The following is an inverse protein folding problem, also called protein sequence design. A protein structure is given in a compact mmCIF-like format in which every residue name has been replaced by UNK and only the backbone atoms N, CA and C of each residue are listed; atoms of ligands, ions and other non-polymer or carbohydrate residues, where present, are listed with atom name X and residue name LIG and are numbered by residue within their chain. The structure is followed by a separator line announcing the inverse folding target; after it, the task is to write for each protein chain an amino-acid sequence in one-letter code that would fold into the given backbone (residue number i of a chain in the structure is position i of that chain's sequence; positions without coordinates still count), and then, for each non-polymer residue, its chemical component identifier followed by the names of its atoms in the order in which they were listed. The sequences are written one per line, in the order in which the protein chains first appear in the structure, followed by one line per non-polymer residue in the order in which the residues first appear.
data_IF_224453025275
#
_entry.id   IF_224453025275
#
_cell.length_a   1.000
_cell.length_b   1.000
_cell.length_c   1.000
_cell.angle_alpha   90.00
_cell.angle_beta   90.00
_cell.angle_gamma   90.00
#
_symmetry.space_group_name_H-M   'P 1'
#
loop_
_entity.id
_entity.type
_entity.pdbx_description
1 polymer ?
#
# COMPACT_ATOMS: atom_id res chain seq x y z
N UNK A 1 -17.51 -30.32 20.69
CA UNK A 1 -17.47 -28.88 20.66
C UNK A 1 -16.45 -28.40 18.85
N UNK A 2 -17.30 -28.60 18.16
CA UNK A 2 -16.06 -28.44 16.74
C UNK A 2 -17.15 -27.84 15.32
N UNK A 3 -18.40 -27.20 15.52
CA UNK A 3 -19.21 -26.64 15.11
C UNK A 3 -19.79 -25.27 15.17
N UNK A 4 -18.73 -24.60 15.49
CA UNK A 4 -19.00 -23.29 15.89
C UNK A 4 -17.87 -22.16 14.90
N UNK A 5 -16.73 -22.79 14.52
CA UNK A 5 -16.11 -21.95 13.66
C UNK A 5 -16.32 -21.93 12.14
N UNK A 6 -17.46 -22.95 11.75
CA UNK A 6 -17.67 -22.88 10.12
C UNK A 6 -18.41 -21.79 10.06
N UNK A 7 -19.74 -21.13 10.56
CA UNK A 7 -20.31 -19.98 10.94
C UNK A 7 -19.71 -19.14 11.35
N UNK A 8 -19.09 -19.31 12.12
CA UNK A 8 -18.25 -17.51 12.12
C UNK A 8 -17.38 -16.68 11.09
N UNK A 9 -16.90 -18.08 10.25
CA UNK A 9 -15.76 -18.21 9.02
C UNK A 9 -16.91 -17.50 7.72
N UNK A 10 -18.48 -17.69 7.91
CA UNK A 10 -19.02 -17.43 6.95
C UNK A 10 -20.16 -16.05 6.71
N UNK A 11 -20.11 -15.64 8.35
CA UNK A 11 -20.29 -14.23 8.98
C UNK A 11 -19.40 -13.69 8.79
N UNK A 12 -18.00 -13.62 8.36
CA UNK A 12 -16.55 -12.62 8.04
C UNK A 12 -17.00 -12.75 6.68
N UNK A 13 -17.32 -13.89 5.68
CA UNK A 13 -17.38 -13.83 4.32
C UNK A 13 -18.45 -13.21 3.99
N UNK A 14 -19.56 -13.24 4.40
CA UNK A 14 -20.90 -12.21 4.00
C UNK A 14 -20.54 -10.73 4.29
N UNK A 15 -19.25 -10.62 5.21
CA UNK A 15 -18.66 -9.17 5.66
C UNK A 15 -17.83 -8.66 4.11
N UNK A 16 -17.19 -9.00 3.30
CA UNK A 16 -16.92 -9.49 2.05
C UNK A 16 -18.05 -9.36 1.00
N UNK A 17 -18.28 -7.91 1.11
CA UNK A 17 -19.36 -7.81 -0.08
C UNK A 17 -18.27 -7.17 -1.00
N UNK A 18 -18.23 -7.22 -2.01
CA UNK A 18 -17.15 -6.20 -3.00
C UNK A 18 -17.40 -5.68 -3.08
N UNK A 19 -16.01 -4.96 -2.68
CA UNK A 19 -16.44 -3.24 -1.98
C UNK A 19 -16.70 -2.37 -3.38
N UNK A 20 -17.33 -1.83 -3.89
CA UNK A 20 -18.81 -1.21 -4.80
C UNK A 20 -17.40 -1.14 -6.32
N UNK A 21 -17.77 -2.06 -7.53
CA UNK A 21 -17.38 -1.15 -8.82
C UNK A 21 -17.25 0.14 -8.70
N UNK A 22 -17.58 0.75 -8.12
CA UNK A 22 -17.30 2.10 -8.00
C UNK A 22 -16.29 2.72 -7.07
N UNK A 23 -15.32 2.44 -6.51
CA UNK A 23 -14.77 2.74 -5.42
C UNK A 23 -13.14 3.49 -5.94
N UNK A 24 -13.35 4.72 -6.01
CA UNK A 24 -11.76 5.57 -6.24
C UNK A 24 -10.62 4.80 -5.19
N UNK A 25 -9.79 5.25 -5.51
CA UNK A 25 -8.17 4.75 -5.11
C UNK A 25 -7.69 5.91 -5.52
N UNK A 26 -6.70 6.14 -4.32
CA UNK A 26 -6.16 7.62 -3.65
C UNK A 26 -4.52 6.83 -3.20
N UNK A 27 -3.74 6.98 -4.10
CA UNK A 27 -1.89 7.00 -3.29
C UNK A 27 -1.86 8.21 -2.63
N UNK A 28 -1.02 8.15 -1.64
CA UNK A 28 -0.91 9.16 -0.44
C UNK A 28 0.51 8.80 -0.17
N UNK A 29 1.28 9.65 0.59
CA UNK A 29 2.94 10.07 1.04
C UNK A 29 2.59 10.97 1.99
N UNK A 30 2.85 10.76 3.47
CA UNK A 30 2.97 11.39 4.45
C UNK A 30 3.93 12.68 4.56
N UNK A 31 4.04 13.45 4.73
CA UNK A 31 5.18 14.36 4.35
C UNK A 31 5.79 15.03 5.56
N UNK A 32 5.24 14.81 6.85
CA UNK A 32 6.11 14.99 8.03
C UNK A 32 7.23 13.81 8.05
N UNK A 33 6.76 12.18 7.65
CA UNK A 33 7.99 11.11 8.00
C UNK A 33 8.83 11.43 6.36
N UNK A 34 8.26 11.65 5.14
CA UNK A 34 9.14 12.30 4.12
C UNK A 34 10.61 13.02 4.63
N UNK A 35 9.88 14.39 5.74
CA UNK A 35 11.09 15.45 5.84
C UNK A 35 12.44 14.50 6.68
N UNK A 36 12.27 13.86 7.69
CA UNK A 36 13.06 13.18 7.80
C UNK A 36 13.12 11.57 7.62
N UNK A 37 13.25 11.62 6.20
CA UNK A 37 13.73 10.13 5.52
C UNK A 37 12.60 8.54 5.46
N UNK A 38 11.35 8.98 6.43
CA UNK A 38 10.95 7.89 6.63
C UNK A 38 9.93 7.40 5.11
N UNK A 39 9.72 6.31 4.87
CA UNK A 39 8.91 6.45 3.41
C UNK A 39 7.64 5.59 4.10
N UNK A 40 7.06 6.05 3.36
CA UNK A 40 5.05 5.81 3.82
C UNK A 40 4.51 6.01 2.68
N UNK A 41 4.81 4.90 2.09
CA UNK A 41 3.56 4.58 0.85
C UNK A 41 1.62 3.97 1.73
N UNK A 42 0.97 4.89 1.41
CA UNK A 42 -0.36 4.81 1.53
C UNK A 42 -1.29 4.21 0.27
N UNK A 43 -2.08 3.49 0.46
CA UNK A 43 -3.18 3.09 -0.83
C UNK A 43 -4.54 3.51 0.23
N UNK A 44 -5.31 4.15 -0.28
CA UNK A 44 -6.46 4.37 0.60
C UNK A 44 -7.85 3.90 -0.73
N UNK A 45 -8.92 3.03 -0.28
CA UNK A 45 -10.28 2.49 -1.33
C UNK A 45 -10.84 3.20 -0.69
N UNK A 46 -12.09 4.14 -1.29
CA UNK A 46 -13.63 4.30 -1.12
C UNK A 46 -14.35 2.96 -0.76
N UNK A 47 -14.89 2.75 0.27
CA UNK A 47 -15.85 1.76 0.04
C UNK A 47 -17.16 1.99 0.37
N UNK A 48 -17.41 3.29 0.82
CA UNK A 48 -19.23 3.20 0.67
C UNK A 48 -19.20 5.38 0.94
N UNK A 49 -19.96 5.94 0.89
CA UNK A 49 -20.11 7.13 0.93
C UNK A 49 -19.83 7.95 2.16
N UNK A 50 -19.62 7.24 3.11
CA UNK A 50 -18.94 7.28 4.57
C UNK A 50 -17.99 7.07 5.31
N UNK A 51 -17.36 5.91 4.15
CA UNK A 51 -16.19 4.77 4.47
C UNK A 51 -15.09 4.60 3.52
N UNK A 52 -14.48 4.25 4.31
CA UNK A 52 -12.67 4.44 3.29
C UNK A 52 -11.90 2.85 3.93
N UNK A 53 -10.96 2.12 3.58
CA UNK A 53 -9.94 1.80 4.03
C UNK A 53 -8.51 1.98 3.34
N UNK A 54 -7.77 2.12 4.10
CA UNK A 54 -6.34 2.53 4.01
C UNK A 54 -5.30 1.39 4.24
N UNK A 55 -4.52 0.82 3.53
CA UNK A 55 -3.01 0.20 3.77
C UNK A 55 -2.36 0.91 3.44
N UNK A 56 -1.52 1.08 4.71
CA UNK A 56 0.42 1.52 4.42
C UNK A 56 1.55 1.01 5.25
N UNK A 57 2.31 1.39 4.39
CA UNK A 57 3.63 0.77 4.68
C UNK A 57 4.63 1.87 5.69
N UNK A 58 5.15 1.76 6.23
CA UNK A 58 6.24 2.49 7.11
C UNK A 58 8.00 1.58 7.15
N UNK A 59 8.56 2.27 6.03
CA UNK A 59 10.14 2.09 6.78
C UNK A 59 11.01 2.94 6.98
N UNK A 60 11.77 2.91 7.98
CA UNK A 60 12.66 4.07 8.42
C UNK A 60 14.22 3.16 7.87
N UNK A 61 14.56 3.95 6.54
CA UNK A 61 15.72 3.25 6.32
C UNK A 61 17.45 3.39 7.02
N UNK A 62 16.70 4.40 8.15
CA UNK A 62 18.13 4.74 8.61
C UNK A 62 18.48 3.56 9.84
N UNK A 63 19.96 2.62 9.78
CA UNK A 63 20.55 1.73 10.43
C UNK A 63 20.50 2.18 11.68
N UNK A 64 20.94 2.91 12.22
CA UNK A 64 21.36 4.15 13.01
C UNK A 64 21.33 5.71 12.90
N UNK A 65 20.95 6.46 13.65
CA UNK A 65 21.24 7.55 13.97
C UNK A 65 22.10 8.58 14.73
N UNK A 66 22.81 9.78 14.88
CA UNK A 66 23.72 10.42 15.42
C UNK A 66 22.89 10.82 16.67
N UNK A 67 22.66 10.78 17.91
CA UNK A 67 22.38 11.39 18.67
C UNK A 67 22.98 11.52 20.14
N UNK A 68 23.29 12.81 20.85
CA UNK A 68 24.24 12.82 21.71
C UNK A 68 25.48 12.10 21.77
N UNK A 69 25.92 12.46 20.42
CA UNK A 69 27.68 11.81 20.57
C UNK A 69 27.14 10.08 20.39
N UNK A 70 26.47 9.67 20.32
CA UNK A 70 25.98 8.51 20.12
C UNK A 70 25.34 7.71 18.73
N UNK A 71 26.09 6.18 18.49
CA UNK A 71 25.02 5.89 17.17
C UNK A 71 24.08 5.47 18.03
N UNK A 72 22.95 5.43 17.45
CA UNK A 72 21.57 4.77 18.10
C UNK A 72 20.52 4.04 16.99
N UNK A 73 20.43 2.94 16.92
CA UNK A 73 19.55 2.20 16.05
C UNK A 73 18.14 2.73 16.06
N UNK A 74 18.08 3.05 14.41
CA UNK A 74 16.43 3.44 14.24
C UNK A 74 15.78 2.68 12.94
N UNK A 75 16.03 1.25 13.36
CA UNK A 75 15.40 0.90 11.59
C UNK A 75 14.18 0.08 12.30
N UNK A 76 13.49 0.30 11.27
CA UNK A 76 11.97 -0.19 11.69
C UNK A 76 11.03 -0.34 10.26
N UNK A 77 10.03 -1.54 10.20
CA UNK A 77 8.94 -1.72 9.21
C UNK A 77 7.68 -1.41 10.08
N UNK A 78 6.45 -0.75 9.95
CA UNK A 78 5.18 -0.88 10.01
C UNK A 78 4.77 -1.24 8.87
N UNK A 79 3.79 -2.62 8.87
CA UNK A 79 2.43 -2.56 7.78
C UNK A 79 1.25 -2.24 8.78
N UNK A 80 0.27 -1.42 8.44
CA UNK A 80 -0.65 -0.96 9.31
C UNK A 80 -2.08 -0.79 8.29
N UNK A 81 -3.25 -1.82 8.86
CA UNK A 81 -4.49 -1.18 8.02
C UNK A 81 -5.39 -0.56 8.79
N UNK A 82 -6.36 0.48 8.39
CA UNK A 82 -7.17 1.23 8.31
C UNK A 82 -8.24 1.31 7.85
N UNK A 83 -9.58 1.41 8.95
CA UNK A 83 -10.79 1.63 8.43
C UNK A 83 -11.01 2.82 9.14
N UNK A 84 -11.73 3.84 8.02
CA UNK A 84 -11.68 4.89 8.69
C UNK A 84 -13.36 5.35 7.93
N UNK A 85 -14.17 6.35 9.25
CA UNK A 85 -15.83 6.26 9.04
C UNK A 85 -15.38 7.87 9.06
N UNK A 86 -16.10 8.75 7.86
CA UNK A 86 -16.09 9.89 7.90
C UNK A 86 -18.09 10.42 7.93
N UNK A 87 -17.95 11.60 9.04
CA UNK A 87 -19.07 12.13 9.48
C UNK A 87 -19.87 12.82 8.48
N UNK A 88 -19.37 13.20 7.40
CA UNK A 88 -20.37 14.07 6.09
C UNK A 88 -20.04 13.54 5.12
N UNK A 89 -19.23 12.30 4.75
CA UNK A 89 -19.07 11.47 3.77
C UNK A 89 -17.76 11.53 3.15
N UNK A 90 -17.05 10.93 2.40
CA UNK A 90 -15.75 10.42 2.38
C UNK A 90 -14.90 11.52 1.48
N UNK A 91 -14.10 11.96 2.52
CA UNK A 91 -13.23 12.73 2.07
C UNK A 91 -13.46 14.47 2.16
N UNK A 92 -14.35 14.35 3.23
CA UNK A 92 -14.86 15.80 3.01
C UNK A 92 -15.15 16.11 4.87
N UNK A 93 -14.47 15.55 5.86
CA UNK A 93 -13.47 16.70 6.99
C UNK A 93 -13.40 15.39 7.71
N UNK A 94 -13.78 15.54 8.62
CA UNK A 94 -13.52 14.69 10.07
C UNK A 94 -14.39 13.62 9.64
N UNK A 95 -13.18 12.11 10.20
CA UNK A 95 -13.12 11.04 10.18
C UNK A 95 -12.45 10.41 11.67
N UNK A 96 -13.57 9.17 12.37
CA UNK A 96 -12.39 8.43 13.12
C UNK A 96 -12.66 7.07 12.09
N UNK A 97 -11.87 6.40 13.06
CA UNK A 97 -10.86 5.11 12.21
C UNK A 97 -10.41 4.35 13.14
N UNK A 98 -10.39 2.95 12.82
CA UNK A 98 -9.60 1.78 14.14
C UNK A 98 -8.56 1.55 12.65
N UNK A 99 -7.75 1.08 13.55
CA UNK A 99 -5.90 0.71 12.84
C UNK A 99 -5.35 -0.62 13.41
N UNK A 100 -4.84 -1.73 12.70
CA UNK A 100 -4.56 -3.03 13.04
C UNK A 100 -2.84 -3.29 12.21
N UNK A 101 -2.15 -3.51 12.87
CA UNK A 101 -1.25 -3.60 11.87
C UNK A 101 0.05 -5.06 12.78
N UNK A 102 1.22 -4.89 12.01
CA UNK A 102 2.38 -5.26 12.69
C UNK A 102 3.91 -4.67 12.13
N UNK A 103 4.62 -4.69 12.78
CA UNK A 103 5.83 -4.37 13.07
C UNK A 103 6.87 -4.78 13.00
N UNK A 104 7.95 -4.61 12.95
CA UNK A 104 9.15 -5.51 12.64
C UNK A 104 10.49 -4.27 12.98
N UNK A 105 11.16 -4.15 13.99
CA UNK A 105 11.96 -3.08 14.56
C UNK A 105 13.37 -3.61 15.14
N UNK A 106 14.17 -2.56 14.66
CA UNK A 106 15.13 -2.39 15.50
C UNK A 106 15.98 -0.73 16.06
N UNK A 107 15.48 -0.53 17.13
CA UNK A 107 14.93 0.72 17.18
C UNK A 107 15.69 0.83 19.20
N UNK A 108 16.13 2.32 18.99
CA UNK A 108 16.37 2.82 20.50
C UNK A 108 14.99 3.56 20.63
N UNK A 109 14.20 3.13 21.61
CA UNK A 109 12.72 3.48 22.34
C UNK A 109 13.03 5.54 22.21
N UNK A 110 11.89 6.23 22.03
CA UNK A 110 11.98 7.53 21.97
C UNK A 110 11.12 8.06 23.59
N UNK A 111 11.86 8.92 24.59
CA UNK A 111 11.22 9.51 25.58
C UNK A 111 11.34 10.67 25.46
N UNK A 112 10.13 10.99 26.23
CA UNK A 112 9.75 13.00 26.60
C UNK A 112 10.66 13.11 27.67
N UNK A 113 11.54 14.19 27.70
CA UNK A 113 12.24 15.09 29.18
C UNK A 113 12.23 16.17 28.48
N UNK A 114 11.78 17.00 29.86
CA UNK A 114 12.07 18.67 29.42
C UNK A 114 11.65 19.27 28.13
N UNK A 115 10.20 18.68 27.84
CA UNK A 115 10.11 18.89 25.93
C UNK A 115 11.06 18.63 24.95
N UNK A 116 11.93 17.95 25.47
CA UNK A 116 12.57 17.39 24.36
C UNK A 116 12.61 16.15 23.66
N UNK A 117 12.73 15.61 22.79
CA UNK A 117 12.55 13.97 22.34
C UNK A 117 14.27 13.50 22.20
N UNK A 118 14.22 12.63 23.37
CA UNK A 118 15.32 11.55 23.61
C UNK A 118 15.54 10.27 22.91
N UNK A 119 16.58 9.66 22.94
CA UNK A 119 16.38 8.39 22.60
C UNK A 119 16.83 7.62 23.93
N UNK A 120 16.45 6.54 23.94
CA UNK A 120 17.10 5.87 25.27
C UNK A 120 18.81 5.05 25.35
N UNK A 121 20.18 5.03 25.56
CA UNK A 121 21.44 4.28 25.67
C UNK A 121 21.45 2.63 25.47
N UNK A 122 20.19 2.28 24.66
CA UNK A 122 19.79 0.82 24.36
C UNK A 122 19.00 0.77 23.30
N UNK A 123 19.01 0.00 22.98
CA UNK A 123 17.98 -0.49 21.67
C UNK A 123 17.31 -1.99 21.73
N UNK A 124 16.21 -2.03 21.20
CA UNK A 124 15.29 -2.99 21.11
C UNK A 124 15.23 -3.83 19.79
N UNK A 125 15.47 -5.04 19.95
CA UNK A 125 14.89 -5.51 18.48
C UNK A 125 14.01 -6.86 18.59
N UNK A 126 13.02 -6.64 17.57
CA UNK A 126 11.67 -7.27 17.79
C UNK A 126 10.35 -7.36 16.38
N UNK A 127 9.44 -7.95 16.65
CA UNK A 127 8.21 -7.70 16.37
C UNK A 127 7.28 -7.72 16.84
N UNK A 128 5.84 -6.98 16.16
CA UNK A 128 4.80 -6.80 17.44
C UNK A 128 3.65 -6.77 16.19
N UNK A 129 2.31 -6.47 17.16
CA UNK A 129 1.66 -6.14 16.65
C UNK A 129 0.84 -4.81 16.96
N UNK A 130 0.15 -4.26 16.35
CA UNK A 130 -1.03 -2.56 17.02
C UNK A 130 -1.74 -3.03 16.59
N UNK A 131 -2.97 -2.48 17.84
CA UNK A 131 -4.39 -2.48 17.47
C UNK A 131 -5.00 -1.01 17.96
N UNK A 132 -5.03 0.31 17.45
CA UNK A 132 -6.33 1.27 18.01
C UNK A 132 -6.78 1.48 17.32
N UNK A 133 -6.68 3.46 17.36
CA UNK A 133 -7.87 4.21 17.20
C UNK A 133 -7.31 5.45 16.43
N UNK A 134 -8.05 5.94 15.46
CA UNK A 134 -7.36 7.29 14.84
C UNK A 134 -7.96 7.78 15.01
N UNK A 135 -7.89 9.52 14.54
CA UNK A 135 -9.04 10.50 13.94
C UNK A 135 -8.19 11.94 13.16
N UNK A 136 -9.43 12.18 12.23
CA UNK A 136 -8.72 13.27 11.56
C UNK A 136 -9.40 13.71 10.52
N UNK A 137 -8.63 14.42 9.36
CA UNK A 137 -9.81 15.52 8.82
C UNK A 137 -9.15 15.40 7.70
N UNK A 138 -9.69 15.20 6.24
CA UNK A 138 -9.42 14.64 5.23
C UNK A 138 -10.54 15.41 4.06
N UNK A 139 -9.97 15.46 3.00
CA UNK A 139 -10.55 16.74 1.82
C UNK A 139 -9.71 16.26 0.89
N UNK A 140 -10.82 15.71 -0.51
CA UNK A 140 -10.43 16.00 -1.99
C UNK A 140 -10.71 17.27 -2.12
N UNK A 141 -9.61 17.74 -3.39
CA UNK A 141 -9.64 18.99 -3.52
C UNK A 141 -9.54 18.82 -5.07
N UNK A 142 -9.44 20.11 -5.91
CA UNK A 142 -9.42 19.88 -7.71
C UNK A 142 -9.38 18.53 -8.04
N UNK A 143 -10.71 17.82 -7.42
CA UNK A 143 -10.71 16.43 -7.71
C UNK A 143 -10.15 15.29 -7.84
N UNK A 144 -8.55 15.59 -7.89
CA UNK A 144 -7.57 14.40 -7.94
C UNK A 144 -7.02 14.43 -6.78
N UNK A 145 -6.63 15.54 -6.10
CA UNK A 145 -5.50 15.66 -5.13
C UNK A 145 -6.43 15.58 -3.54
N UNK A 146 -5.90 14.89 -2.95
CA UNK A 146 -6.41 14.56 -1.26
C UNK A 146 -5.77 14.93 -0.32
N UNK A 147 -6.07 16.13 0.64
CA UNK A 147 -4.91 16.43 1.69
C UNK A 147 -5.44 15.86 3.39
N UNK A 148 -4.62 15.01 3.95
CA UNK A 148 -5.10 14.16 5.14
C UNK A 148 -4.15 14.50 6.08
N UNK A 149 -5.07 15.27 7.36
CA UNK A 149 -4.12 15.74 8.82
C UNK A 149 -4.99 14.47 9.91
N UNK A 150 -4.05 13.61 10.05
CA UNK A 150 -4.35 12.69 11.28
C UNK A 150 -3.07 12.20 12.59
N UNK A 151 -3.79 11.38 13.48
CA UNK A 151 -3.54 11.44 14.44
C UNK A 151 -4.08 10.11 15.01
N UNK A 152 -3.28 9.13 15.44
CA UNK A 152 -3.17 7.68 15.45
C UNK A 152 -2.64 7.19 16.94
N UNK A 153 -3.67 6.42 18.04
CA UNK A 153 -3.23 5.68 19.50
C UNK A 153 -3.09 4.25 19.39
N UNK A 154 -2.83 3.47 19.71
CA UNK A 154 -2.47 1.76 19.68
C UNK A 154 -2.12 1.43 20.92
N UNK A 155 -2.45 0.83 21.37
CA UNK A 155 -2.20 -0.57 22.13
C UNK A 155 -1.02 -1.50 20.97
N UNK A 156 -0.02 -1.65 21.86
CA UNK A 156 0.97 -2.23 20.98
C UNK A 156 2.04 -3.37 21.73
N UNK A 157 1.47 -4.76 21.13
CA UNK A 157 2.45 -5.77 22.11
C UNK A 157 3.56 -6.62 20.90
N UNK A 158 4.77 -6.36 21.43
CA UNK A 158 5.88 -6.76 21.13
C UNK A 158 6.94 -7.85 21.63
N UNK A 159 6.93 -8.55 20.62
CA UNK A 159 7.87 -9.62 20.90
C UNK A 159 9.82 -9.44 21.06
N UNK A 160 10.21 -9.16 21.61
CA UNK A 160 11.61 -8.39 21.19
C UNK A 160 12.57 -8.69 23.00
N UNK A 161 13.93 -8.33 22.49
CA UNK A 161 15.09 -8.50 23.16
C UNK A 161 15.62 -7.43 23.83
N UNK A 162 16.03 -6.50 24.92
CA UNK A 162 16.90 -5.39 24.99
C UNK A 162 18.40 -5.88 24.58
N UNK A 163 18.64 -4.78 24.22
CA UNK A 163 20.47 -4.40 23.92
C UNK A 163 20.77 -3.44 24.45
N UNK A 164 22.51 -3.26 24.90
CA UNK A 164 22.99 -2.58 24.98
C UNK A 164 23.83 -1.86 23.80
N UNK A 165 24.30 -0.29 23.52
CA UNK A 165 24.67 -0.13 22.09
C UNK A 165 26.05 -0.87 21.33
N UNK A 166 26.46 -1.64 22.50
CA UNK A 166 27.30 -2.65 21.99
C UNK A 166 27.08 -3.89 21.63
N UNK A 167 25.47 -4.18 21.74
CA UNK A 167 24.90 -4.98 21.12
C UNK A 167 25.12 -6.73 21.90
N UNK A 168 25.27 -5.96 23.11
CA UNK A 168 24.97 -6.94 24.64
C UNK A 168 24.07 -6.69 24.94
N UNK A 169 23.05 -8.47 24.84
CA UNK A 169 21.76 -8.49 25.39
C UNK A 169 21.40 -8.18 26.53
N UNK A 170 20.48 -7.49 27.01
CA UNK A 170 20.20 -6.82 28.51
C UNK A 170 18.98 -8.23 28.78
N UNK A 171 19.90 -8.87 30.03
CA UNK A 171 19.14 -10.01 30.59
C UNK A 171 18.66 -9.78 32.12
N UNK A 172 17.03 -9.40 32.15
CA UNK A 172 17.14 -9.19 33.60
C UNK A 172 15.97 -10.28 34.36
N UNK A 173 16.04 -10.75 35.60
CA UNK A 173 17.32 -10.85 36.26
C UNK A 173 18.96 -11.28 35.47
N UNK A 174 19.88 -10.83 35.59
CA UNK A 174 21.08 -12.03 35.21
C UNK A 174 21.03 -13.36 35.63
N UNK A 175 20.65 -13.98 34.47
CA UNK A 175 20.32 -15.68 34.96
C UNK A 175 22.18 -16.02 35.26
N UNK A 176 22.19 -16.66 36.16
CA UNK A 176 23.28 -17.62 36.01
C UNK A 176 23.79 -18.25 35.19
N UNK A 177 23.20 -18.70 34.09
CA UNK A 177 23.54 -19.17 32.82
C UNK A 177 23.27 -18.40 31.96
N UNK A 178 23.85 -18.14 31.04
CA UNK A 178 23.40 -17.98 29.62
C UNK A 178 22.88 -19.12 28.73
N UNK A 179 21.34 -18.34 28.45
CA UNK A 179 21.04 -19.37 27.45
C UNK A 179 21.43 -19.97 26.43
N UNK A 180 21.58 -21.47 25.94
CA UNK A 180 22.41 -21.79 24.62
C UNK A 180 21.74 -21.08 23.80
N UNK A 181 20.79 -20.16 23.40
CA UNK A 181 20.54 -19.06 22.43
C UNK A 181 20.03 -17.75 23.02
N UNK A 182 20.92 -16.95 21.99
CA UNK A 182 21.06 -15.42 23.15
C UNK A 182 19.96 -14.91 22.78
N UNK A 183 18.90 -15.36 22.40
CA UNK A 183 17.90 -14.43 22.52
C UNK A 183 16.04 -15.13 22.77
N UNK A 184 15.94 -15.47 23.75
CA UNK A 184 14.62 -15.75 24.56
C UNK A 184 13.49 -14.28 24.08
N UNK A 185 12.69 -14.12 23.18
CA UNK A 185 12.02 -12.95 23.09
C UNK A 185 11.17 -12.82 24.43
N UNK A 186 11.65 -11.61 24.97
CA UNK A 186 10.45 -10.85 26.07
C UNK A 186 9.51 -10.41 25.48
N UNK A 187 8.59 -9.92 26.25
CA UNK A 187 7.33 -9.38 25.34
C UNK A 187 6.79 -7.99 26.65
N UNK A 188 6.07 -7.00 26.03
CA UNK A 188 5.81 -6.16 26.77
C UNK A 188 4.76 -5.32 25.98
N UNK A 189 3.67 -5.44 26.28
CA UNK A 189 2.16 -4.33 25.87
C UNK A 189 2.18 -2.80 26.23
N UNK A 190 2.08 -1.95 25.58
CA UNK A 190 1.79 -0.51 25.97
C UNK A 190 1.26 0.34 24.97
N UNK A 191 0.63 1.39 25.15
CA UNK A 191 -0.09 2.44 24.50
C UNK A 191 0.94 3.06 24.11
N UNK A 192 0.60 3.94 23.03
CA UNK A 192 1.55 4.79 22.09
C UNK A 192 0.89 5.48 21.40
N UNK A 193 1.89 6.28 20.62
CA UNK A 193 1.22 7.20 19.45
C UNK A 193 1.91 5.83 18.09
N UNK A 194 0.58 5.73 17.56
CA UNK A 194 1.18 4.95 15.89
C UNK A 194 1.60 5.50 14.93
N UNK A 195 0.93 6.83 14.70
CA UNK A 195 1.31 7.76 13.94
C UNK A 195 0.60 9.09 14.22
N UNK A 196 1.04 9.76 13.58
CA UNK A 196 1.06 11.48 12.95
C UNK A 196 1.27 11.79 11.67
N UNK A 197 0.42 12.51 11.20
CA UNK A 197 0.63 12.85 9.83
C UNK A 197 -0.11 14.15 9.41
N UNK A 198 1.00 14.35 8.00
CA UNK A 198 0.11 15.84 7.22
C UNK A 198 0.83 14.95 5.93
N UNK A 199 -0.46 14.04 5.52
CA UNK A 199 -0.68 13.46 4.05
C UNK A 199 -0.96 13.91 2.75
N UNK A 200 -0.50 13.78 1.48
CA UNK A 200 -0.66 14.65 0.42
C UNK A 200 -0.73 13.33 -0.19
N UNK A 201 -1.93 13.58 -1.42
CA UNK A 201 -2.00 12.34 -1.88
C UNK A 201 -3.02 12.60 -2.97
N UNK A 202 -2.84 11.35 -4.35
CA UNK A 202 -3.35 11.45 -6.12
C UNK A 202 -4.61 10.37 -6.32
N UNK A 203 -5.09 10.75 -6.76
CA UNK A 203 -6.27 9.58 -7.76
C UNK A 203 -5.27 9.29 -8.34
N UNK A 204 -5.59 8.01 -8.31
CA UNK A 204 -5.09 6.85 -9.56
C UNK A 204 -5.52 5.88 -10.19
N UNK A 205 -7.00 5.79 -9.37
CA UNK A 205 -8.11 5.16 -10.01
C UNK A 205 -9.32 5.74 -9.80
N UNK A 206 -10.32 6.04 -10.80
CA UNK A 206 -11.50 6.40 -11.21
C UNK A 206 -12.33 5.51 -12.20
N UNK A 207 -12.93 4.59 -11.36
CA UNK A 207 -14.28 3.85 -12.18
C UNK A 207 -14.95 4.33 -13.26
N UNK A 208 -15.71 5.75 -13.01
CA UNK A 208 -16.46 6.19 -14.05
C UNK A 208 -15.68 6.38 -15.00
N UNK A 209 -14.46 7.00 -15.09
CA UNK A 209 -13.68 7.65 -15.54
C UNK A 209 -12.98 6.38 -16.65
N UNK A 210 -12.57 5.50 -15.90
CA UNK A 210 -12.28 3.79 -16.56
C UNK A 210 -13.53 3.57 -17.95
N UNK A 211 -14.95 3.83 -17.53
CA UNK A 211 -15.69 3.09 -18.23
C UNK A 211 -15.70 4.07 -19.07
N UNK A 212 -15.93 5.28 -19.04
CA UNK A 212 -16.09 6.21 -20.25
C UNK A 212 -15.16 5.76 -20.91
N UNK A 213 -13.67 6.12 -20.79
CA UNK A 213 -12.79 5.41 -21.92
C UNK A 213 -12.88 3.83 -22.50
N UNK A 214 -13.30 2.95 -21.60
CA UNK A 214 -13.34 1.71 -22.25
C UNK A 214 -14.40 1.99 -23.37
N UNK A 215 -15.43 2.58 -22.71
CA UNK A 215 -16.56 2.26 -24.10
C UNK A 215 -15.96 3.28 -25.54
N UNK A 216 -15.05 4.53 -24.98
CA UNK A 216 -15.09 5.57 -26.34
C UNK A 216 -13.89 4.59 -26.92
N UNK A 217 -13.09 3.29 -26.39
CA UNK A 217 -11.93 3.03 -27.38
C UNK A 217 -12.45 1.50 -27.71
N UNK A 218 -13.81 1.06 -27.30
CA UNK A 218 -14.90 -0.01 -27.80
C UNK A 218 -15.11 0.46 -29.31
N UNK A 219 -15.74 1.92 -29.37
CA UNK A 219 -16.63 2.54 -30.40
C UNK A 219 -15.40 2.76 -31.44
N UNK A 220 -14.05 3.20 -30.99
CA UNK A 220 -13.18 3.94 -32.11
C UNK A 220 -12.45 2.43 -32.55
N UNK A 221 -12.35 1.55 -32.00
CA UNK A 221 -12.30 -0.15 -32.35
C UNK A 221 -13.08 -0.39 -33.26
N UNK A 222 -14.69 0.05 -33.24
CA UNK A 222 -15.53 -0.75 -33.94
C UNK A 222 -15.37 -0.09 -35.43
N UNK A 223 -15.67 1.32 -34.81
CA UNK A 223 -15.35 2.58 -36.22
C UNK A 223 -13.81 2.03 -37.65
N UNK A 224 -13.03 1.82 -36.44
CA UNK A 224 -12.25 1.54 -37.84
C UNK A 224 -12.20 0.32 -38.29
N UNK A 225 -12.78 -0.68 -37.84
CA UNK A 225 -13.15 -2.45 -38.21
C UNK A 225 -13.82 -1.80 -39.10
N UNK A 226 -15.21 -1.14 -39.02
CA UNK A 226 -16.26 -0.78 -40.16
C UNK A 226 -15.46 0.06 -41.19
N UNK A 227 -14.73 0.75 -41.06
CA UNK A 227 -13.93 1.28 -42.32
C UNK A 227 -12.55 1.07 -42.99
N UNK A 228 -12.22 -0.58 -42.32
CA UNK A 228 -11.94 -1.30 -42.96
C UNK A 228 -12.70 -2.35 -43.96
N UNK A 229 -13.82 -2.67 -43.64
CA UNK A 229 -14.85 -3.56 -44.17
C UNK A 229 -15.00 -2.70 -45.68
N UNK A 230 -15.42 -1.00 -45.41
CA UNK A 230 -15.56 -0.11 -46.85
C UNK A 230 -14.22 -0.14 -47.87
N UNK A 231 -13.69 -0.44 -47.78
CA UNK A 231 -12.98 -0.76 -48.29
C UNK A 231 -12.14 -2.21 -49.12
N UNK A 232 -13.53 -1.47 -50.28
CA UNK A 232 -13.78 -2.90 -51.54
C UNK A 232 -12.80 -2.68 -52.17
N UNK A 233 -11.78 -3.66 -52.28
CA UNK A 233 -10.76 -4.20 -53.36
C UNK A 233 -11.67 -3.50 -54.62
N UNK A 234 -10.53 -2.33 -55.32
CA UNK A 234 -10.71 -1.82 -56.76
C UNK A 234 -10.92 -3.18 -57.81
N UNK A 235 -12.28 -3.58 -58.17
CA UNK A 235 -12.32 -4.98 -58.98
C UNK A 235 -11.57 -5.04 -60.37
N UNK A 236 -9.95 -5.49 -60.08
CA UNK A 236 -9.39 -5.50 -61.30
C UNK A 236 -10.15 -6.01 -62.12
N UNK A 237 -11.17 -5.49 -62.89
CA UNK A 237 -11.42 -5.90 -64.38
C UNK A 237 -10.71 -5.68 -65.58
N UNK A 238 -9.40 -6.01 -65.91
CA UNK A 238 -8.97 -5.76 -66.84
C UNK A 238 -7.92 -6.54 -67.71
N UNK A 239 -8.73 -7.27 -68.50
CA UNK A 239 -8.18 -7.79 -70.14
C UNK A 239 -7.11 -8.87 -69.85
N UNK A 240 -7.57 -10.20 -70.17
CA UNK A 240 -6.71 -11.62 -70.39
C UNK A 240 -6.80 -11.39 -71.97
N UNK A 241 -6.34 -10.67 -72.87
CA UNK A 241 -6.12 -11.05 -74.32
C UNK A 241 -5.12 -12.37 -74.11
N UNK A 242 -5.98 -13.33 -75.01
CA UNK A 242 -5.30 -14.47 -75.49
C UNK A 242 -3.77 -14.07 -76.21
N UNK A 243 -3.01 -14.79 -76.31
CA UNK A 243 -1.90 -14.77 -76.70
C UNK A 243 -1.69 -16.13 -78.10
N UNK A 244 -1.65 -15.95 -79.15
CA UNK A 244 -1.78 -17.02 -80.00
C UNK A 244 -0.64 -17.92 -80.10
N UNK A 245 -0.87 -19.16 -80.34
CA UNK A 245 0.82 -19.93 -80.53
C UNK A 245 1.61 -20.24 -81.77
N UNK A 246 2.92 -19.91 -81.31
CA UNK A 246 3.41 -19.99 -83.20
C UNK A 246 3.54 -21.35 -83.64
N UNK A 247 3.26 -21.59 -85.18
CA UNK A 247 3.89 -22.46 -85.05
C UNK A 247 5.29 -23.23 -85.56
N UNK A 248 5.53 -24.76 -85.69
CA UNK A 248 6.54 -25.88 -85.42
C UNK A 248 6.98 -25.44 -87.05
N UNK A 249 8.88 -25.13 -87.07
CA UNK A 249 8.91 -25.66 -88.37
C UNK A 249 10.16 -26.07 -88.23
N UNK A 250 10.36 -27.79 -88.60
CA UNK A 250 10.95 -28.66 -88.37
C UNK A 250 12.78 -28.14 -89.07
N UNK A 251 13.63 -29.42 -89.08
CA UNK A 251 14.86 -30.21 -90.06
C UNK A 251 16.14 -29.77 -89.69
N UNK A 252 16.28 -31.30 -88.58
CA UNK A 252 16.56 -32.46 -89.26
C UNK A 252 18.23 -32.39 -89.38
N UNK A 253 18.97 -33.07 -89.07
CA UNK A 253 20.39 -34.05 -89.42
C UNK A 253 21.58 -33.24 -89.78
N UNK A 254 22.36 -33.46 -88.65
CA UNK A 254 23.55 -34.77 -88.49
C UNK A 254 24.17 -34.57 -87.45
#
# INVERSE_FOLDING_TARGET
MKRFGISSLLLLASLLRPAATDAQIYAKLNGLYALVGVVNPAVEFRLTDHSAFQTEFVYSPWKSINVDGQSKPMHFGIFLNEYRYYFRGYARGWYVGGNAGMMAFRMSKPYIENWGIHLENRYSKGYGFMFGACAGYERIFRKRWVFDVFFGWSWMTSFYNGYDLDGRTQMEPHRPVQPLHPDPFNGSSEWYPNKIGISIGIRIYDPELHRQRSETRRLRKAARSAASYGKTPAADRGSRMSRPVPAASGSVSK
#
